data_IF_502143415201
#
_entry.id   IF_502143415201
#
_cell.length_a   1.000
_cell.length_b   1.000
_cell.length_c   1.000
_cell.angle_alpha   90.00
_cell.angle_beta   90.00
_cell.angle_gamma   90.00
#
_symmetry.space_group_name_H-M   'P 1'
#
loop_
_entity.id
_entity.type
_entity.pdbx_description
1 polymer ?
#
# COMPACT_ATOMS: atom_id res chain seq x y z
N UNK A 1 12.11 5.65 18.94
CA UNK A 1 10.82 6.11 18.37
C UNK A 1 9.48 5.84 17.96
N UNK A 2 8.78 6.90 18.43
CA UNK A 2 7.17 6.36 18.71
C UNK A 2 6.29 7.32 17.64
N UNK A 3 5.05 7.22 16.71
CA UNK A 3 4.31 7.63 16.34
C UNK A 3 3.01 7.79 16.52
N UNK A 4 1.82 8.61 17.24
CA UNK A 4 1.08 8.43 17.59
C UNK A 4 0.99 7.30 18.81
N UNK A 5 2.05 7.24 19.39
CA UNK A 5 2.07 6.37 20.71
C UNK A 5 2.95 4.85 20.36
N UNK A 6 2.53 4.69 19.37
CA UNK A 6 3.32 3.40 18.50
C UNK A 6 4.67 3.04 17.98
N UNK A 7 5.20 1.96 18.24
CA UNK A 7 6.62 1.37 17.52
C UNK A 7 6.09 1.42 15.60
N UNK A 8 7.04 1.49 15.00
CA UNK A 8 7.28 0.70 13.85
C UNK A 8 6.98 -0.61 13.53
N UNK A 9 7.41 -1.66 14.80
CA UNK A 9 7.39 -3.12 15.13
C UNK A 9 5.70 -2.78 15.12
N UNK A 10 5.01 -2.41 15.60
CA UNK A 10 3.42 -2.33 16.06
C UNK A 10 2.91 -2.00 14.64
N UNK A 11 3.16 -1.43 13.63
CA UNK A 11 2.46 -1.16 12.61
C UNK A 11 2.87 -2.00 11.34
N UNK A 12 3.73 -2.65 11.03
CA UNK A 12 4.11 -3.17 10.09
C UNK A 12 4.44 -5.55 10.77
N UNK A 13 5.13 -5.58 12.15
CA UNK A 13 5.01 -7.26 12.33
C UNK A 13 3.79 -7.65 12.57
N UNK A 14 2.95 -7.55 12.49
CA UNK A 14 1.72 -8.37 12.54
C UNK A 14 1.20 -8.11 11.32
N UNK A 15 1.62 -7.76 10.06
CA UNK A 15 0.94 -7.08 8.99
C UNK A 15 2.28 -7.62 7.86
N UNK A 16 3.07 -8.01 8.27
CA UNK A 16 4.40 -7.89 6.98
C UNK A 16 4.24 -8.77 6.06
N UNK A 17 3.65 -9.93 5.85
CA UNK A 17 3.24 -11.06 5.34
C UNK A 17 2.25 -10.39 4.14
N UNK A 18 1.35 -9.16 4.49
CA UNK A 18 0.42 -8.55 3.39
C UNK A 18 1.13 -7.57 2.75
N UNK A 19 2.28 -6.81 3.70
CA UNK A 19 3.16 -6.11 2.82
C UNK A 19 3.95 -6.46 2.06
N UNK A 20 4.72 -7.62 2.13
CA UNK A 20 5.57 -8.89 1.31
C UNK A 20 5.05 -9.25 0.18
N UNK A 21 3.86 -9.68 0.24
CA UNK A 21 2.90 -10.07 -0.91
C UNK A 21 2.65 -8.19 -1.73
N UNK A 22 1.95 -7.38 -1.58
CA UNK A 22 2.20 -6.57 -2.20
C UNK A 22 3.32 -5.94 -2.93
N UNK A 23 4.22 -6.33 -2.46
CA UNK A 23 5.90 -5.92 -2.84
C UNK A 23 5.98 -6.90 -4.03
N UNK A 24 5.76 -8.18 -3.44
CA UNK A 24 5.49 -9.42 -4.60
C UNK A 24 4.67 -9.08 -5.52
N UNK A 25 3.76 -8.59 -5.59
CA UNK A 25 2.41 -8.18 -6.42
C UNK A 25 2.81 -7.57 -7.72
N UNK A 26 3.40 -6.02 -7.09
CA UNK A 26 3.92 -5.11 -8.07
C UNK A 26 5.57 -5.54 -8.41
N UNK A 27 5.98 -6.41 -7.82
CA UNK A 27 7.61 -6.91 -8.83
C UNK A 27 6.73 -7.72 -9.98
N UNK A 28 5.91 -8.77 -9.99
CA UNK A 28 5.37 -9.65 -11.01
C UNK A 28 4.66 -8.60 -11.99
N UNK A 29 4.10 -7.42 -11.47
CA UNK A 29 3.63 -6.67 -12.45
C UNK A 29 4.91 -6.12 -13.48
N UNK A 30 6.27 -5.94 -13.11
CA UNK A 30 6.72 -5.71 -14.19
C UNK A 30 7.72 -6.68 -14.92
N UNK A 31 8.32 -7.52 -14.43
CA UNK A 31 8.86 -8.61 -14.73
C UNK A 31 8.14 -9.96 -15.32
N UNK A 32 6.85 -10.45 -15.18
CA UNK A 32 5.93 -11.29 -15.74
C UNK A 32 5.17 -10.44 -16.78
N UNK A 33 4.82 -9.14 -16.55
CA UNK A 33 3.53 -8.39 -17.46
C UNK A 33 4.77 -7.46 -18.53
N UNK A 34 5.74 -6.76 -18.37
CA UNK A 34 6.10 -5.91 -18.63
C UNK A 34 7.13 -6.65 -19.75
N UNK A 35 7.79 -7.68 -19.02
CA UNK A 35 9.08 -7.78 -19.86
C UNK A 35 8.86 -9.21 -20.43
N UNK A 36 8.40 -10.08 -19.68
CA UNK A 36 8.26 -11.50 -20.33
C UNK A 36 6.56 -12.15 -20.98
N UNK A 37 5.70 -11.04 -20.95
CA UNK A 37 4.62 -11.87 -21.82
C UNK A 37 3.45 -10.70 -22.58
N UNK A 38 3.94 -9.60 -22.56
CA UNK A 38 3.06 -8.55 -23.15
C UNK A 38 2.77 -8.11 -22.59
N UNK A 39 1.85 -7.02 -22.61
CA UNK A 39 1.26 -5.86 -21.58
C UNK A 39 -0.15 -6.46 -22.17
N UNK A 40 -0.86 -7.24 -21.01
CA UNK A 40 -2.31 -7.68 -21.09
C UNK A 40 -3.29 -6.64 -20.34
N UNK A 41 -3.70 -5.94 -19.89
CA UNK A 41 -4.75 -4.75 -19.44
C UNK A 41 -5.48 -5.90 -18.37
N UNK A 42 -5.86 -6.81 -18.62
CA UNK A 42 -6.60 -7.93 -17.74
C UNK A 42 -5.59 -7.95 -16.34
N UNK A 43 -4.32 -8.77 -16.61
CA UNK A 43 -4.11 -9.20 -15.57
C UNK A 43 -3.24 -8.09 -14.94
N UNK A 44 -3.29 -6.52 -15.29
CA UNK A 44 -2.75 -5.52 -14.64
C UNK A 44 -3.87 -5.27 -14.04
N UNK A 45 -4.76 -5.28 -14.30
CA UNK A 45 -5.90 -4.94 -13.52
C UNK A 45 -6.27 -6.02 -12.28
N UNK A 46 -5.98 -7.10 -12.33
CA UNK A 46 -6.71 -8.61 -11.49
C UNK A 46 -4.98 -7.99 -10.32
N UNK A 47 -3.61 -7.80 -10.98
CA UNK A 47 -3.22 -7.74 -10.00
C UNK A 47 -3.19 -6.72 -9.04
N UNK A 48 -2.92 -5.32 -10.01
CA UNK A 48 -4.04 -4.26 -8.98
C UNK A 48 -4.49 -4.04 -7.97
N UNK A 49 -6.13 -5.13 -8.09
CA UNK A 49 -7.08 -4.84 -7.52
C UNK A 49 -6.44 -5.79 -6.35
N UNK A 50 -5.72 -6.96 -6.61
CA UNK A 50 -4.88 -7.81 -6.04
C UNK A 50 -4.37 -6.87 -4.88
N UNK A 51 -3.14 -6.43 -4.93
CA UNK A 51 -2.26 -5.41 -4.03
C UNK A 51 -3.40 -4.89 -2.96
N UNK A 52 -4.22 -3.93 -3.47
CA UNK A 52 -4.73 -3.04 -2.98
C UNK A 52 -5.89 -3.95 -2.13
N UNK A 53 -6.29 -5.19 -2.16
CA UNK A 53 -6.88 -6.13 -0.83
C UNK A 53 -5.98 -6.22 0.02
N UNK A 54 -4.36 -6.54 -0.63
CA UNK A 54 -3.96 -7.08 0.41
C UNK A 54 -3.47 -5.83 1.89
N UNK A 55 -3.23 -4.47 0.98
CA UNK A 55 -3.28 -2.84 1.79
C UNK A 55 -4.68 -3.10 2.70
N UNK A 56 -5.67 -3.39 2.27
CA UNK A 56 -7.15 -3.11 2.77
C UNK A 56 -6.86 -4.08 3.92
N UNK A 57 -6.46 -5.44 3.96
CA UNK A 57 -6.61 -6.78 4.86
C UNK A 57 -5.64 -6.41 5.82
N UNK A 58 -4.43 -5.94 5.76
CA UNK A 58 -3.32 -5.41 6.71
C UNK A 58 -3.97 -4.12 7.58
N UNK A 59 -5.00 -3.43 6.96
CA UNK A 59 -4.90 -2.10 7.75
C UNK A 59 -5.80 -2.63 8.83
N UNK A 60 -7.12 -3.65 7.65
CA UNK A 60 -8.48 -4.46 8.77
C UNK A 60 -7.94 -5.06 9.75
N UNK A 61 -7.03 -6.17 9.59
CA UNK A 61 -5.75 -6.85 10.47
C UNK A 61 -5.40 -6.01 11.71
N UNK A 62 -4.75 -4.52 11.53
CA UNK A 62 -3.98 -4.23 12.65
C UNK A 62 -5.26 -3.44 13.55
N UNK A 63 -6.73 -2.80 12.64
CA UNK A 63 -7.33 -2.41 13.29
C UNK A 63 -8.15 -3.22 14.30
N UNK A 64 -7.93 -4.25 13.76
CA UNK A 64 -8.85 -5.72 14.87
C UNK A 64 -7.68 -6.13 15.83
N UNK A 65 -6.44 -6.01 15.48
CA UNK A 65 -5.61 -6.67 17.16
C UNK A 65 -5.43 -5.66 17.85
N UNK A 66 -5.67 -4.14 17.16
CA UNK A 66 -5.26 -3.05 18.59
C UNK A 66 -6.12 -2.32 18.69
N UNK A 67 -7.68 -3.05 18.39
CA UNK A 67 -9.13 -2.30 18.76
C UNK A 67 -8.98 -0.83 17.93
N UNK A 68 -10.33 -0.63 17.15
CA UNK A 68 -10.75 0.77 16.57
C UNK A 68 -9.87 1.80 17.75
N UNK A 69 -10.91 1.90 19.16
CA UNK A 69 -10.24 3.01 20.43
C UNK A 69 -9.17 3.33 20.27
N UNK A 70 -7.69 2.60 20.59
CA UNK A 70 -6.66 2.50 20.56
C UNK A 70 -5.48 2.86 19.34
N UNK A 71 -6.43 2.71 18.00
CA UNK A 71 -5.84 2.20 16.57
C UNK A 71 -6.44 3.59 16.15
N UNK A 72 -7.83 3.80 16.35
CA UNK A 72 -8.36 4.87 15.82
C UNK A 72 -7.78 5.41 14.19
N UNK A 73 -8.55 6.27 13.38
CA UNK A 73 -8.26 7.42 12.24
C UNK A 73 -6.63 7.65 11.88
N UNK A 74 -6.05 8.17 13.08
CA UNK A 74 -4.32 8.51 12.85
C UNK A 74 -3.53 7.82 12.67
N UNK A 75 -3.55 6.38 13.57
CA UNK A 75 -2.93 5.45 13.47
C UNK A 75 -2.92 4.66 11.78
N UNK A 76 -4.56 4.66 11.09
CA UNK A 76 -4.65 3.97 10.19
C UNK A 76 -4.26 4.61 8.80
N UNK A 77 -4.39 6.02 9.37
CA UNK A 77 -3.89 6.78 8.02
C UNK A 77 -2.48 6.77 7.90
N UNK A 78 -1.59 6.93 9.21
CA UNK A 78 -0.12 6.83 9.18
C UNK A 78 0.01 5.36 8.81
N UNK A 79 -0.36 4.51 8.81
CA UNK A 79 0.01 3.01 7.94
C UNK A 79 -0.20 2.88 6.78
N UNK A 80 -1.21 3.71 6.28
CA UNK A 80 -1.62 4.19 4.80
C UNK A 80 -0.06 5.02 4.17
N UNK A 81 0.07 5.82 4.64
CA UNK A 81 1.57 6.26 4.86
C UNK A 81 2.60 5.74 4.67
N UNK A 82 2.99 5.05 5.76
CA UNK A 82 3.67 3.95 5.73
C UNK A 82 3.48 2.61 4.61
N UNK A 83 2.61 1.67 4.26
CA UNK A 83 2.40 0.90 3.26
C UNK A 83 2.88 1.96 2.00
N UNK A 84 2.64 2.95 1.83
CA UNK A 84 2.55 3.49 0.84
C UNK A 84 3.94 4.03 0.50
N UNK A 85 4.73 4.16 1.08
CA UNK A 85 6.28 4.73 0.84
C UNK A 85 7.28 3.34 1.21
N UNK A 86 6.79 2.17 1.51
CA UNK A 86 7.06 0.57 1.70
C UNK A 86 7.00 0.38 -0.08
N UNK A 87 5.74 0.01 -0.12
CA UNK A 87 5.39 -0.73 -1.80
C UNK A 87 5.57 0.55 -2.61
N UNK A 88 5.43 1.34 -2.97
CA UNK A 88 5.41 2.03 -4.02
C UNK A 88 6.70 3.10 -4.19
N UNK A 89 7.44 3.41 -2.87
CA UNK A 89 8.90 4.21 -2.64
C UNK A 89 9.34 2.75 -3.64
N UNK A 90 9.46 1.67 -2.69
CA UNK A 90 10.43 0.69 -3.40
C UNK A 90 10.07 0.41 -5.06
N UNK A 91 8.85 0.38 -5.37
CA UNK A 91 8.35 0.05 -6.68
C UNK A 91 8.99 1.75 -8.09
N UNK A 92 9.09 2.79 -7.22
CA UNK A 92 8.93 3.83 -7.90
C UNK A 92 10.87 4.02 -8.14
N UNK A 93 11.50 4.02 -6.84
CA UNK A 93 12.90 4.10 -6.86
C UNK A 93 13.79 2.91 -6.94
N UNK A 94 13.54 2.21 -6.33
CA UNK A 94 14.40 0.94 -6.00
C UNK A 94 14.45 0.13 -7.46
N UNK A 95 12.84 -0.55 -7.55
CA UNK A 95 12.90 -1.72 -8.66
C UNK A 95 13.29 -1.42 -10.12
N UNK A 96 12.69 -0.12 -10.63
CA UNK A 96 12.29 0.73 -12.10
C UNK A 96 14.11 1.25 -11.63
N UNK A 97 14.61 1.35 -11.16
CA UNK A 97 15.67 2.71 -11.23
C UNK A 97 17.02 1.62 -11.42
N UNK A 98 17.11 0.32 -10.11
CA UNK A 98 17.86 -0.35 -9.62
C UNK A 98 18.04 -2.45 -10.40
N UNK A 99 16.75 -2.18 -10.12
CA UNK A 99 16.80 -3.94 -10.86
C UNK A 99 16.25 -3.67 -12.27
N UNK A 100 16.04 -2.78 -12.71
CA UNK A 100 15.10 -2.89 -13.85
C UNK A 100 15.60 -1.92 -15.14
N UNK A 101 16.88 -1.83 -15.07
CA UNK A 101 17.65 -0.48 -16.15
C UNK A 101 17.63 -0.68 -17.84
N UNK A 102 16.70 -1.69 -17.92
CA UNK A 102 15.76 -1.94 -19.27
C UNK A 102 14.68 -1.03 -19.55
N UNK A 103 13.89 -0.26 -18.44
CA UNK A 103 12.76 0.39 -18.31
C UNK A 103 13.29 1.72 -19.22
N UNK A 104 12.33 1.99 -20.12
CA UNK A 104 12.76 2.96 -20.85
C UNK A 104 13.64 4.95 -20.38
N UNK A 105 14.57 5.03 -20.92
CA UNK A 105 15.46 6.53 -19.60
C UNK A 105 14.56 7.15 -19.49
N UNK A 106 12.97 7.74 -20.61
CA UNK A 106 12.26 8.60 -19.88
C UNK A 106 11.59 8.34 -18.43
N UNK A 107 11.46 6.92 -18.19
CA UNK A 107 11.19 6.51 -17.26
C UNK A 107 11.70 6.78 -15.81
N UNK A 108 12.69 6.64 -16.07
CA UNK A 108 14.40 6.89 -14.99
C UNK A 108 14.36 8.94 -14.24
N UNK A 109 13.29 9.38 -15.02
CA UNK A 109 13.19 11.14 -14.84
C UNK A 109 12.46 11.41 -13.41
N UNK A 110 13.51 11.84 -12.59
CA UNK A 110 13.03 12.38 -10.99
C UNK A 110 11.83 12.38 -11.24
N UNK A 111 11.12 13.60 -12.00
CA UNK A 111 9.40 13.54 -12.03
C UNK A 111 8.43 12.43 -12.63
N UNK A 112 9.28 11.62 -13.43
CA UNK A 112 8.26 10.62 -13.80
C UNK A 112 8.43 9.38 -12.52
N UNK A 113 9.31 9.40 -12.16
CA UNK A 113 9.73 8.00 -10.78
C UNK A 113 8.54 8.33 -9.72
N UNK A 114 8.56 10.59 -9.18
CA UNK A 114 7.48 11.27 -8.18
C UNK A 114 6.19 10.69 -8.47
N UNK A 115 5.80 11.35 -10.19
CA UNK A 115 4.63 10.68 -10.07
C UNK A 115 4.24 9.84 -10.23
N UNK A 116 4.40 8.56 -10.71
CA UNK A 116 4.16 7.17 -10.61
C UNK A 116 4.05 6.60 -8.88
N UNK A 117 4.95 7.58 -8.22
CA UNK A 117 4.92 6.79 -6.82
C UNK A 117 3.75 7.87 -6.13
N UNK A 118 3.53 9.30 -6.49
CA UNK A 118 2.11 9.55 -5.98
C UNK A 118 0.87 8.96 -6.44
N UNK A 119 1.05 8.42 -7.65
CA UNK A 119 -0.45 7.68 -8.28
C UNK A 119 -0.63 6.20 -7.16
N UNK A 120 0.55 5.49 -7.09
CA UNK A 120 0.14 4.37 -6.01
C UNK A 120 -0.34 4.61 -4.79
N UNK A 121 0.67 5.58 -4.11
CA UNK A 121 0.62 6.10 -3.02
C UNK A 121 -0.92 6.44 -2.96
N UNK A 122 -1.43 7.60 -3.66
CA UNK A 122 -2.71 8.33 -3.51
C UNK A 122 -4.05 7.27 -3.72
N UNK A 123 -3.62 5.84 -4.63
CA UNK A 123 -4.39 4.36 -4.29
C UNK A 123 -4.32 4.08 -3.22
N UNK A 124 -3.41 3.85 -2.19
CA UNK A 124 -3.29 3.40 -1.06
C UNK A 124 -3.76 4.11 0.15
N UNK A 125 -3.75 5.41 -0.05
CA UNK A 125 -4.30 6.28 0.60
C UNK A 125 -5.86 6.39 0.49
N UNK A 126 -6.37 6.10 -0.26
CA UNK A 126 -7.59 5.77 -0.81
C UNK A 126 -8.21 4.81 -0.06
N UNK A 127 -7.69 3.85 0.01
CA UNK A 127 -7.85 2.74 0.84
C UNK A 127 -7.91 2.69 1.91
N UNK A 128 -6.62 3.41 2.72
CA UNK A 128 -6.86 3.61 3.87
C UNK A 128 -7.64 4.52 4.66
N UNK A 129 -8.08 5.34 4.18
CA UNK A 129 -9.23 6.27 4.18
C UNK A 129 -10.95 6.04 4.25
N UNK A 130 -10.68 4.58 3.18
CA UNK A 130 -11.87 4.30 2.95
C UNK A 130 -12.16 3.17 4.22
N UNK A 131 -11.74 2.70 4.64
CA UNK A 131 -11.12 1.53 5.98
C UNK A 131 -10.94 2.61 7.21
N UNK A 132 -10.78 3.90 7.37
CA UNK A 132 -10.71 4.78 8.54
C UNK A 132 -11.87 4.78 8.51
N UNK A 133 -12.84 5.49 7.47
CA UNK A 133 -14.65 6.19 7.01
C UNK A 133 -14.98 4.97 7.87
N UNK A 134 -15.05 3.19 7.13
CA UNK A 134 -15.90 2.11 7.66
C UNK A 134 -16.11 2.31 8.70
N UNK A 135 -14.45 1.97 9.85
CA UNK A 135 -14.72 1.67 11.05
C UNK A 135 -14.99 3.07 12.17
N UNK A 136 -15.10 3.89 11.42
CA UNK A 136 -15.34 5.78 12.38
C UNK A 136 -17.56 5.72 12.10
N UNK A 137 -17.55 5.56 11.17
CA UNK A 137 -19.39 5.36 11.10
C UNK A 137 -19.95 3.87 11.88
N UNK A 138 -19.33 2.62 11.38
CA UNK A 138 -19.59 1.83 12.09
C UNK A 138 -19.82 1.89 13.67
N UNK A 139 -18.62 2.51 14.40
CA UNK A 139 -18.07 2.67 15.95
C UNK A 139 -19.31 3.90 15.88
N UNK A 140 -20.27 4.94 15.06
CA UNK A 140 -21.32 5.70 15.04
C UNK A 140 -22.49 5.16 15.14
N UNK A 141 -22.55 3.98 14.51
CA UNK A 141 -24.07 3.95 14.94
C UNK A 141 -24.11 2.92 16.55
N UNK A 142 -23.20 2.21 16.61
CA UNK A 142 -23.18 1.31 17.32
C UNK A 142 -23.23 1.98 19.34
N UNK A 143 -23.20 3.22 19.01
CA UNK A 143 -22.86 4.74 20.33
C UNK A 143 -24.72 4.91 20.33
N UNK A 144 -25.48 4.80 18.79
CA UNK A 144 -26.73 5.49 18.92
C UNK A 144 -27.84 4.53 19.22
N UNK A 145 -27.36 3.37 19.19
CA UNK A 145 -28.60 2.03 19.23
C UNK A 145 -27.95 1.59 20.99
#
# INVERSE_FOLDING_TARGET
>A
MRVFGRTLKDYLWSVKWYVLLCVLVVIFQYDCMLLLMGYDPLVARITQWLWMLFVAAALVTLVRRYGFESFGVKNILFSGVLFAVIIHGLKAFVFRVFFFPYAVTAEQQPFVLLYKFFYGSGIVMAVAAAVAMYYYLSRRERQKG
#
